data_IF_187853689172
#
_entry.id   IF_187853689172
#
_cell.length_a   1.000
_cell.length_b   1.000
_cell.length_c   1.000
_cell.angle_alpha   90.00
_cell.angle_beta   90.00
_cell.angle_gamma   90.00
#
_symmetry.space_group_name_H-M   'P 1'
#
loop_
_entity.id
_entity.type
_entity.pdbx_description
1 polymer ?
#
# COMPACT_ATOMS: atom_id res chain seq x y z
N UNK A 1 -5.57 -31.44 -9.21
CA UNK A 1 -5.26 -30.06 -8.27
C UNK A 1 -6.89 -29.32 -9.18
N UNK A 2 -8.14 -29.18 -8.44
CA UNK A 2 -9.25 -28.44 -8.90
C UNK A 2 -8.85 -26.85 -8.45
N UNK A 3 -9.32 -26.03 -9.59
CA UNK A 3 -8.70 -24.51 -9.38
C UNK A 3 -9.45 -23.73 -7.91
N UNK A 4 -9.80 -24.59 -7.62
CA UNK A 4 -9.83 -23.98 -5.89
C UNK A 4 -8.53 -23.62 -5.16
N UNK A 5 -7.30 -24.50 -5.31
CA UNK A 5 -6.38 -24.65 -4.79
C UNK A 5 -5.36 -23.38 -4.98
N UNK A 6 -5.67 -22.85 -6.07
CA UNK A 6 -4.34 -21.97 -6.03
C UNK A 6 -4.23 -20.37 -5.86
N UNK A 7 -5.24 -20.29 -4.70
CA UNK A 7 -5.91 -19.16 -3.67
C UNK A 7 -5.83 -19.81 -2.03
N UNK A 8 -5.06 -18.58 -1.47
CA UNK A 8 -4.55 -18.52 -0.25
C UNK A 8 -5.97 -19.30 0.93
N UNK A 9 -7.30 -18.44 -0.26
CA UNK A 9 -8.74 -18.35 0.45
C UNK A 9 -9.24 -19.42 0.53
N UNK A 10 -8.85 -20.36 0.26
CA UNK A 10 -9.41 -21.86 0.02
C UNK A 10 -11.05 -22.11 -0.06
N UNK A 11 -11.25 -21.06 -0.80
CA UNK A 11 -12.99 -20.78 -1.39
C UNK A 11 -14.16 -20.48 -0.66
N UNK A 12 -13.36 -20.14 0.88
CA UNK A 12 -14.25 -18.97 2.07
C UNK A 12 -14.46 -17.98 1.63
N UNK A 13 -15.77 -17.39 1.70
CA UNK A 13 -15.86 -15.70 1.39
C UNK A 13 -15.28 -15.00 2.71
N UNK A 14 -15.29 -15.08 3.48
CA UNK A 14 -15.11 -14.50 4.93
C UNK A 14 -12.91 -14.14 4.60
N UNK A 15 -12.70 -15.75 4.56
CA UNK A 15 -10.93 -15.40 4.41
C UNK A 15 -10.49 -14.64 3.13
N UNK A 16 -11.60 -14.55 1.96
CA UNK A 16 -11.23 -13.79 0.75
C UNK A 16 -11.54 -12.05 0.85
N UNK A 17 -12.32 -11.86 2.00
CA UNK A 17 -12.34 -10.70 2.18
C UNK A 17 -11.49 -9.80 3.29
N UNK A 18 -11.31 -10.97 4.09
CA UNK A 18 -9.51 -10.61 5.38
C UNK A 18 -8.47 -10.48 4.27
N UNK A 19 -8.43 -11.11 3.23
CA UNK A 19 -7.33 -10.90 2.41
C UNK A 19 -7.26 -10.14 1.63
N UNK A 20 -8.65 -9.30 1.17
CA UNK A 20 -8.62 -7.94 0.11
C UNK A 20 -8.38 -6.84 1.06
N UNK A 21 -8.86 -7.18 2.11
CA UNK A 21 -8.67 -6.46 3.42
C UNK A 21 -7.05 -5.64 3.53
N UNK A 22 -6.30 -6.56 3.78
CA UNK A 22 -5.17 -6.64 4.07
C UNK A 22 -4.28 -6.13 2.99
N UNK A 23 -4.33 -6.26 1.72
CA UNK A 23 -3.72 -6.23 0.43
C UNK A 23 -4.19 -4.21 0.53
N UNK A 24 -5.58 -4.07 0.85
CA UNK A 24 -5.82 -2.59 0.59
C UNK A 24 -5.45 -2.00 1.68
N UNK A 25 -5.00 -2.42 3.22
CA UNK A 25 -4.08 -1.69 4.14
C UNK A 25 -2.91 -1.43 3.48
N UNK A 26 -2.05 -2.53 3.09
CA UNK A 26 -1.12 -2.59 2.76
C UNK A 26 -0.84 -1.28 1.88
N UNK A 27 -1.65 -1.17 0.65
CA UNK A 27 -1.78 -0.38 -0.11
C UNK A 27 -1.21 1.07 0.20
N UNK A 28 -3.15 1.44 1.42
CA UNK A 28 -2.84 2.56 2.09
C UNK A 28 -1.59 2.55 2.74
N UNK A 29 -1.24 2.01 3.52
CA UNK A 29 0.46 2.16 4.67
C UNK A 29 1.40 2.35 3.93
N UNK A 30 1.02 1.95 2.49
CA UNK A 30 2.69 2.26 1.77
C UNK A 30 2.44 3.50 0.96
N UNK A 31 1.34 3.98 0.77
CA UNK A 31 0.73 5.25 0.09
C UNK A 31 1.42 6.74 0.79
N UNK A 32 0.52 6.25 2.00
CA UNK A 32 0.77 7.27 3.59
C UNK A 32 2.08 7.29 3.63
N UNK A 33 2.82 6.20 3.67
CA UNK A 33 3.86 6.34 3.91
C UNK A 33 5.11 7.51 2.92
N UNK A 34 4.78 7.17 1.53
CA UNK A 34 5.37 7.99 0.66
C UNK A 34 4.65 9.29 0.03
N UNK A 35 3.61 9.88 0.87
CA UNK A 35 3.06 11.02 1.17
C UNK A 35 3.56 11.44 2.50
N UNK A 36 3.91 11.07 3.63
CA UNK A 36 4.33 11.85 4.71
C UNK A 36 5.78 11.91 4.26
N UNK A 37 6.32 11.07 3.69
CA UNK A 37 8.09 11.20 3.45
C UNK A 37 8.07 12.65 2.44
N UNK A 38 7.28 12.74 1.52
CA UNK A 38 7.46 13.83 0.29
C UNK A 38 6.73 15.00 1.43
N UNK A 39 5.85 14.90 2.71
CA UNK A 39 5.48 16.26 3.23
C UNK A 39 6.21 16.97 3.75
N UNK A 40 7.14 15.74 4.62
CA UNK A 40 8.11 15.80 5.82
C UNK A 40 9.52 16.29 5.11
N UNK A 41 9.68 16.06 4.24
CA UNK A 41 10.87 16.77 2.85
C UNK A 41 10.23 18.39 2.47
N UNK A 42 8.81 18.43 1.84
CA UNK A 42 8.19 19.18 1.94
C UNK A 42 8.76 20.77 2.85
N UNK A 43 8.30 20.36 4.01
CA UNK A 43 8.74 21.40 5.11
C UNK A 43 9.51 21.60 5.58
N UNK A 44 10.90 20.84 5.82
CA UNK A 44 11.84 20.95 5.75
C UNK A 44 12.57 22.31 4.63
N UNK A 45 12.26 22.31 3.47
CA UNK A 45 12.29 22.86 2.49
C UNK A 45 11.78 24.44 2.81
N UNK A 46 10.90 24.53 3.55
CA UNK A 46 9.53 25.46 2.95
C UNK A 46 10.24 25.98 4.51
N UNK A 47 10.71 25.26 5.14
CA UNK A 47 10.75 25.60 6.60
C UNK A 47 12.11 26.22 7.06
N UNK A 48 13.32 26.31 6.07
CA UNK A 48 14.52 26.48 6.03
C UNK A 48 15.52 25.81 7.25
N UNK A 49 14.76 24.84 7.05
CA UNK A 49 15.23 23.89 8.60
C UNK A 49 16.99 23.23 7.98
N UNK A 50 17.47 23.91 9.32
CA UNK A 50 19.18 23.24 8.86
C UNK A 50 19.74 22.40 10.68
N UNK A 51 20.47 21.46 10.51
CA UNK A 51 21.05 21.07 11.62
C UNK A 51 19.92 19.78 12.27
N UNK A 52 18.92 19.32 11.00
CA UNK A 52 17.78 18.37 11.97
C UNK A 52 18.51 17.06 12.31
N UNK A 53 18.58 16.69 13.36
CA UNK A 53 19.12 15.29 13.30
C UNK A 53 18.06 14.20 12.99
N UNK A 54 16.66 14.40 12.87
CA UNK A 54 15.97 13.20 12.56
C UNK A 54 15.11 12.96 11.39
N UNK A 55 15.11 14.39 10.85
CA UNK A 55 14.42 14.60 9.39
C UNK A 55 15.13 15.05 8.26
N UNK A 56 14.88 15.92 7.18
CA UNK A 56 15.42 16.55 5.80
C UNK A 56 16.04 17.68 6.43
N UNK A 57 16.60 18.32 5.62
CA UNK A 57 17.32 19.47 5.83
C UNK A 57 16.93 20.76 4.56
N UNK A 58 17.09 21.71 5.02
CA UNK A 58 16.65 22.35 3.33
C UNK A 58 18.03 22.34 2.49
N UNK A 59 17.63 22.09 1.34
CA UNK A 59 18.25 22.01 0.23
C UNK A 59 18.79 20.69 -0.03
N UNK A 60 18.30 19.33 0.85
CA UNK A 60 18.28 18.37 0.26
C UNK A 60 17.68 17.67 -0.76
N UNK A 61 17.79 16.75 -1.80
CA UNK A 61 17.43 16.41 -2.50
C UNK A 61 16.18 15.47 -2.66
N UNK A 62 14.79 15.31 -3.09
CA UNK A 62 13.53 15.24 -2.92
C UNK A 62 14.12 13.69 -2.60
N UNK A 63 13.63 12.57 -1.96
CA UNK A 63 13.86 10.98 -1.77
C UNK A 63 13.45 10.31 -2.51
N UNK A 64 12.76 10.41 -3.79
CA UNK A 64 12.33 10.03 -5.31
C UNK A 64 12.38 8.29 -4.78
N UNK A 65 13.76 7.63 -4.29
CA UNK A 65 13.69 6.49 -4.68
C UNK A 65 12.56 5.59 -3.39
N UNK A 66 12.55 6.47 -2.67
CA UNK A 66 11.65 5.69 -1.53
C UNK A 66 10.26 6.21 -1.39
N UNK A 67 10.28 7.17 -1.97
CA UNK A 67 8.88 7.58 -2.34
C UNK A 67 8.25 6.79 -3.70
N UNK A 68 9.36 5.99 -4.68
CA UNK A 68 8.64 5.41 -5.72
C UNK A 68 8.58 4.42 -5.44
N UNK A 69 9.21 3.83 -4.40
CA UNK A 69 8.88 2.37 -4.23
C UNK A 69 7.67 2.28 -3.44
N UNK A 70 7.48 3.06 -2.52
CA UNK A 70 6.14 3.52 -1.53
C UNK A 70 5.14 3.28 -2.76
N UNK A 71 5.23 4.38 -3.78
CA UNK A 71 3.94 4.36 -4.67
C UNK A 71 3.62 3.02 -5.75
N UNK A 72 4.96 2.53 -5.96
CA UNK A 72 4.46 0.83 -6.48
C UNK A 72 4.29 -0.05 -6.09
N UNK A 73 5.34 -0.15 -4.54
CA UNK A 73 4.55 -1.18 -3.37
C UNK A 73 2.88 -1.25 -3.70
N UNK A 74 2.53 0.00 -3.02
CA UNK A 74 0.97 0.37 -3.58
C UNK A 74 -0.22 0.22 -4.71
N UNK A 75 0.82 0.39 -5.55
CA UNK A 75 -0.15 -0.03 -6.87
C UNK A 75 0.16 -1.68 -6.77
N UNK A 76 1.27 -2.11 -6.54
CA UNK A 76 1.01 -3.59 -6.75
C UNK A 76 0.05 -4.26 -5.95
N UNK A 77 -0.18 -3.69 -4.79
CA UNK A 77 -1.48 -4.66 -3.47
C UNK A 77 -2.52 -4.26 -4.29
N UNK A 78 -3.15 -2.79 -5.07
CA UNK A 78 -4.49 -2.57 -5.59
C UNK A 78 -5.25 -3.52 -6.26
N UNK A 79 -4.33 -4.18 -7.50
CA UNK A 79 -5.18 -5.16 -8.38
C UNK A 79 -5.09 -6.12 -7.03
N UNK A 80 -4.21 -7.06 -6.66
CA UNK A 80 -4.57 -8.00 -5.65
C UNK A 80 -5.60 -7.85 -4.71
N UNK A 81 -6.37 -6.84 -3.78
CA UNK A 81 -7.03 -6.49 -3.38
C UNK A 81 -8.36 -6.78 -4.17
N UNK A 82 -8.71 -5.87 -5.04
CA UNK A 82 -9.80 -6.05 -5.75
C UNK A 82 -10.18 -7.06 -6.26
N UNK A 83 -9.20 -8.43 -6.64
CA UNK A 83 -9.68 -9.58 -7.39
C UNK A 83 -10.06 -10.14 -6.32
N UNK A 84 -9.49 -9.97 -5.06
CA UNK A 84 -9.97 -11.25 -3.71
C UNK A 84 -11.24 -10.40 -3.43
N UNK A 85 -11.42 -9.45 -3.54
CA UNK A 85 -12.74 -8.86 -3.34
C UNK A 85 -13.85 -8.91 -4.20
N UNK A 86 -13.25 -9.02 -5.48
CA UNK A 86 -14.13 -9.61 -6.44
C UNK A 86 -14.84 -11.29 -6.33
N UNK A 87 -13.51 -11.75 -6.45
CA UNK A 87 -13.62 -13.29 -5.76
C UNK A 87 -14.64 -13.64 -4.29
N UNK A 88 -14.46 -13.01 -3.38
CA UNK A 88 -14.95 -13.13 -2.07
C UNK A 88 -16.83 -12.71 -2.62
N UNK A 89 -17.01 -11.92 -3.38
CA UNK A 89 -18.40 -11.68 -3.71
C UNK A 89 -18.90 -12.72 -4.60
N UNK A 90 -18.00 -12.97 -5.58
CA UNK A 90 -18.60 -14.32 -6.23
C UNK A 90 -18.75 -15.80 -5.33
N UNK A 91 -18.10 -16.01 -4.59
CA UNK A 91 -18.23 -17.15 -3.58
C UNK A 91 -19.75 -16.79 -2.57
N UNK A 92 -19.84 -15.74 -2.40
CA UNK A 92 -21.10 -15.46 -1.30
C UNK A 92 -22.49 -15.52 -1.92
N UNK A 93 -22.11 -15.35 -3.75
CA UNK A 93 -23.44 -15.46 -4.53
C UNK A 93 -23.89 -16.94 -4.79
N UNK A 94 -22.65 -17.46 -4.54
CA UNK A 94 -22.40 -19.25 -5.25
C UNK A 94 -23.41 -20.15 -4.11
N UNK A 95 -23.35 -19.07 -2.69
CA UNK A 95 -24.43 -19.87 -1.43
C UNK A 95 -25.35 -19.55 -1.68
#
# INVERSE_FOLDING_TARGET
MTATDRWADRGDPALARRLALMWGLFALVAWLGAGLTAAAWWVAQAGEYQENYRGFNAGDSFPWIAVALLVVAGLGCVPVAIRQYARARRLAQAR
#
